data_IF_661459910838
#
_entry.id   IF_661459910838
#
_cell.length_a   1.000
_cell.length_b   1.000
_cell.length_c   1.000
_cell.angle_alpha   90.00
_cell.angle_beta   90.00
_cell.angle_gamma   90.00
#
_symmetry.space_group_name_H-M   'P 1'
#
loop_
_entity.id
_entity.type
_entity.pdbx_description
1 polymer ?
#
# COMPACT_ATOMS: atom_id res chain seq x y z
N UNK A 1 -20.15 -18.94 20.83
CA UNK A 1 -19.22 -18.63 20.06
C UNK A 1 -19.28 -19.83 18.68
N UNK A 2 -20.51 -20.62 18.85
CA UNK A 2 -21.24 -21.40 17.60
C UNK A 2 -21.65 -20.24 16.75
N UNK A 3 -22.63 -19.46 16.84
CA UNK A 3 -23.81 -18.02 16.22
C UNK A 3 -22.50 -17.64 15.92
N UNK A 4 -21.42 -16.85 16.98
CA UNK A 4 -20.26 -16.06 16.20
C UNK A 4 -19.57 -16.10 14.83
N UNK A 5 -19.31 -17.72 15.15
CA UNK A 5 -18.98 -18.59 13.76
C UNK A 5 -19.49 -18.36 12.75
N UNK A 6 -20.88 -19.07 12.74
CA UNK A 6 -21.97 -18.82 11.55
C UNK A 6 -21.61 -17.60 11.50
N UNK A 7 -21.84 -16.43 11.78
CA UNK A 7 -22.11 -15.33 11.40
C UNK A 7 -20.99 -15.25 10.45
N UNK A 8 -19.63 -15.19 10.83
CA UNK A 8 -18.46 -14.88 10.06
C UNK A 8 -18.42 -15.59 8.82
N UNK A 9 -18.97 -16.76 9.03
CA UNK A 9 -19.24 -17.35 7.63
C UNK A 9 -19.97 -16.79 6.78
N UNK A 10 -21.23 -16.43 7.05
CA UNK A 10 -22.34 -16.27 6.22
C UNK A 10 -21.15 -14.81 5.60
N UNK A 11 -21.31 -13.92 6.81
CA UNK A 11 -20.87 -12.45 5.72
C UNK A 11 -19.71 -12.72 4.42
N UNK A 12 -18.45 -13.72 5.01
CA UNK A 12 -17.29 -14.35 4.35
C UNK A 12 -18.01 -14.45 2.91
N UNK A 13 -18.91 -15.43 2.68
CA UNK A 13 -19.42 -15.57 1.28
C UNK A 13 -20.42 -14.84 1.05
N UNK A 14 -21.18 -13.91 1.12
CA UNK A 14 -21.74 -12.72 0.76
C UNK A 14 -20.77 -11.77 0.43
N UNK A 15 -19.67 -11.13 1.03
CA UNK A 15 -18.49 -10.83 0.67
C UNK A 15 -17.92 -11.14 -0.83
N UNK A 16 -18.08 -12.68 -0.80
CA UNK A 16 -17.40 -13.78 -1.59
C UNK A 16 -18.42 -13.09 -3.35
N UNK A 17 -19.53 -13.31 -2.52
CA UNK A 17 -20.98 -13.10 -3.79
C UNK A 17 -20.45 -11.85 -4.06
N UNK A 18 -20.56 -10.97 -3.36
CA UNK A 18 -20.58 -9.07 -3.81
C UNK A 18 -19.30 -8.56 -4.92
N UNK A 19 -18.47 -9.86 -4.18
CA UNK A 19 -17.23 -9.01 -5.36
C UNK A 19 -17.25 -10.08 -6.46
N UNK A 20 -18.00 -11.36 -7.07
CA UNK A 20 -18.17 -11.86 -8.12
C UNK A 20 -19.39 -11.27 -8.72
N UNK A 21 -19.86 -10.32 -8.43
CA UNK A 21 -21.02 -9.86 -8.96
C UNK A 21 -20.26 -8.38 -9.52
N UNK A 22 -19.93 -7.51 -8.70
CA UNK A 22 -19.46 -6.39 -8.79
C UNK A 22 -17.91 -6.77 -9.55
N UNK A 23 -16.85 -7.30 -10.14
CA UNK A 23 -15.56 -8.22 -10.60
C UNK A 23 -16.81 -8.25 -12.35
N UNK A 24 -17.73 -9.09 -12.64
CA UNK A 24 -18.59 -9.65 -13.78
C UNK A 24 -19.45 -7.96 -14.36
N UNK A 25 -19.82 -7.32 -13.10
CA UNK A 25 -20.21 -5.88 -14.12
C UNK A 25 -19.08 -5.08 -14.96
N UNK A 26 -17.79 -5.20 -13.52
CA UNK A 26 -16.68 -3.92 -13.70
C UNK A 26 -16.12 -4.88 -15.72
N UNK A 27 -15.77 -6.40 -15.56
CA UNK A 27 -15.69 -6.95 -16.54
C UNK A 27 -16.45 -6.17 -17.76
N UNK A 28 -17.89 -6.74 -17.88
CA UNK A 28 -18.75 -6.08 -18.90
C UNK A 28 -18.85 -4.91 -19.57
N UNK A 29 -18.36 -3.78 -18.22
CA UNK A 29 -17.69 -2.15 -18.65
C UNK A 29 -16.49 -2.38 -19.14
N UNK A 30 -15.61 -3.37 -19.36
CA UNK A 30 -14.31 -3.60 -20.32
C UNK A 30 -13.33 -2.82 -19.27
N UNK A 31 -13.16 -2.52 -18.15
CA UNK A 31 -12.57 -2.32 -16.68
C UNK A 31 -11.68 -3.32 -16.69
N UNK A 32 -11.44 -3.66 -17.15
CA UNK A 32 -10.27 -4.87 -17.32
C UNK A 32 -9.07 -4.67 -18.86
N UNK A 33 -9.83 -4.00 -19.59
CA UNK A 33 -8.90 -3.97 -20.54
C UNK A 33 -7.35 -3.29 -20.24
N UNK A 34 -6.50 -3.61 -20.79
CA UNK A 34 -5.11 -2.89 -20.72
C UNK A 34 -4.63 -2.06 -21.99
N UNK A 35 -4.02 -1.13 -21.84
CA UNK A 35 -3.74 -0.42 -23.58
C UNK A 35 -2.09 -1.32 -23.87
N UNK A 36 -1.94 -0.85 -25.17
CA UNK A 36 -0.59 -2.13 -25.76
C UNK A 36 0.49 -2.00 -24.55
N UNK A 37 0.92 -3.04 -25.01
CA UNK A 37 2.33 -3.22 -24.27
C UNK A 37 3.42 -2.21 -24.60
N UNK A 38 4.50 -1.78 -24.44
CA UNK A 38 5.07 -0.27 -24.49
C UNK A 38 6.55 -0.82 -23.32
N UNK A 39 6.96 -2.21 -23.08
CA UNK A 39 7.80 -2.47 -22.43
C UNK A 39 9.14 -2.15 -23.25
N UNK A 40 9.39 -1.94 -24.44
CA UNK A 40 10.72 -1.79 -25.26
C UNK A 40 10.88 0.18 -24.97
N UNK A 41 10.09 0.81 -24.25
CA UNK A 41 10.28 2.61 -23.87
C UNK A 41 11.24 2.27 -22.78
N UNK A 42 11.16 0.88 -21.89
CA UNK A 42 11.48 0.90 -20.42
C UNK A 42 13.47 1.31 -20.43
N UNK A 43 13.08 2.49 -19.41
CA UNK A 43 14.96 2.37 -19.45
C UNK A 43 15.49 2.35 -17.42
N UNK A 44 14.05 2.12 -17.26
CA UNK A 44 14.74 1.57 -16.13
C UNK A 44 15.75 0.17 -15.83
N UNK A 45 16.47 0.37 -14.52
CA UNK A 45 17.68 -1.08 -14.62
C UNK A 45 17.57 -1.25 -13.45
N UNK A 46 17.97 -1.97 -13.17
CA UNK A 46 18.12 -2.93 -12.18
C UNK A 46 18.66 -1.97 -10.44
N UNK A 47 20.14 -1.37 -10.96
CA UNK A 47 20.38 -0.28 -10.42
C UNK A 47 19.95 0.53 -10.04
N UNK A 48 18.69 1.44 -10.34
CA UNK A 48 17.95 2.05 -10.49
C UNK A 48 16.91 1.68 -9.67
N UNK A 49 16.29 0.34 -9.28
CA UNK A 49 15.56 0.00 -8.68
C UNK A 49 16.09 -0.39 -6.92
N UNK A 50 17.49 -0.81 -7.35
CA UNK A 50 18.06 -1.10 -6.01
C UNK A 50 18.13 0.00 -5.24
N UNK A 51 18.65 1.52 -5.66
CA UNK A 51 18.85 2.57 -5.48
C UNK A 51 17.82 3.21 -4.70
N UNK A 52 16.64 3.31 -5.60
CA UNK A 52 15.24 3.56 -4.89
C UNK A 52 15.12 3.09 -3.70
N UNK A 53 14.86 1.49 -3.65
CA UNK A 53 14.87 0.88 -2.15
C UNK A 53 15.79 1.28 -0.69
N UNK A 54 17.08 1.13 -1.26
CA UNK A 54 17.81 2.06 -0.40
C UNK A 54 17.63 3.56 0.15
N UNK A 55 17.60 4.40 -0.82
CA UNK A 55 16.49 5.66 -0.49
C UNK A 55 15.87 5.35 0.50
N UNK A 56 14.84 4.40 0.48
CA UNK A 56 13.51 4.37 1.10
C UNK A 56 13.87 3.78 2.46
N UNK A 57 14.82 3.02 2.31
CA UNK A 57 15.50 1.57 3.88
C UNK A 57 16.10 2.75 4.29
N UNK A 58 16.92 3.34 3.69
CA UNK A 58 18.16 3.98 4.32
C UNK A 58 17.26 5.56 5.26
N UNK A 59 16.38 6.37 4.51
CA UNK A 59 15.46 7.29 5.57
C UNK A 59 14.64 7.17 6.32
N UNK A 60 14.11 5.55 6.26
CA UNK A 60 13.61 4.77 7.42
C UNK A 60 14.60 4.40 8.76
N UNK A 61 15.53 4.04 8.33
CA UNK A 61 16.70 3.41 9.25
C UNK A 61 17.63 3.99 10.40
N UNK A 62 18.16 5.40 8.92
CA UNK A 62 19.00 5.94 9.28
C UNK A 62 18.37 7.41 9.91
N UNK A 63 17.83 8.20 8.81
CA UNK A 63 17.34 9.34 9.81
C UNK A 63 16.56 9.10 10.33
N UNK A 64 15.85 8.50 10.87
CA UNK A 64 14.85 8.56 12.13
C UNK A 64 15.21 8.80 13.02
N UNK A 65 16.02 7.21 13.45
CA UNK A 65 16.77 7.49 14.91
C UNK A 65 17.91 8.30 15.11
N UNK A 66 18.67 9.07 13.99
CA UNK A 66 19.44 9.75 14.06
C UNK A 66 18.43 11.37 14.30
N UNK A 67 17.25 11.57 14.22
CA UNK A 67 16.66 12.62 14.46
C UNK A 67 16.39 12.14 15.28
N UNK A 68 15.62 11.64 16.17
CA UNK A 68 15.18 10.68 17.23
C UNK A 68 16.48 11.41 18.35
N UNK A 69 17.51 10.53 18.10
CA UNK A 69 18.60 11.08 18.98
C UNK A 69 18.38 12.98 19.09
N UNK A 70 19.02 13.15 18.39
CA UNK A 70 19.00 14.71 18.18
C UNK A 70 17.68 15.56 18.86
N UNK A 71 16.55 14.72 18.73
CA UNK A 71 15.38 15.46 19.59
C UNK A 71 15.82 15.44 20.98
N UNK A 72 15.98 14.09 20.72
CA UNK A 72 15.88 13.67 22.16
C UNK A 72 16.62 14.18 23.33
N UNK A 73 18.16 14.56 23.00
CA UNK A 73 19.14 15.77 23.25
C UNK A 73 18.47 16.71 23.63
N UNK A 74 18.16 17.46 22.87
CA UNK A 74 17.57 18.77 23.06
C UNK A 74 16.07 18.57 24.21
N UNK A 75 15.15 18.20 23.84
CA UNK A 75 13.97 17.95 24.40
C UNK A 75 13.99 16.44 24.99
N UNK A 76 14.77 16.33 26.25
CA UNK A 76 14.64 14.86 27.06
C UNK A 76 13.17 14.38 27.13
N UNK A 77 12.35 15.08 27.85
CA UNK A 77 11.08 15.08 28.68
C UNK A 77 9.74 14.79 27.78
N UNK A 78 9.87 14.44 26.37
CA UNK A 78 9.19 14.11 25.13
C UNK A 78 9.12 12.57 25.13
N UNK A 79 7.39 12.46 25.10
CA UNK A 79 7.08 11.15 25.48
C UNK A 79 7.76 10.15 24.54
N UNK A 80 7.48 8.94 24.58
CA UNK A 80 7.72 7.72 23.83
C UNK A 80 6.80 7.67 22.13
N UNK A 81 5.64 8.15 22.57
CA UNK A 81 5.01 8.49 21.19
C UNK A 81 5.21 9.70 20.31
N UNK A 82 5.67 10.54 21.14
CA UNK A 82 5.89 11.90 20.50
C UNK A 82 7.21 11.76 19.50
N UNK A 83 8.23 11.02 20.27
CA UNK A 83 9.52 10.67 19.57
C UNK A 83 9.19 9.77 18.13
N UNK A 84 8.39 8.98 18.51
CA UNK A 84 8.39 8.26 17.07
C UNK A 84 7.12 8.35 16.64
N UNK A 85 6.44 9.79 17.04
CA UNK A 85 5.78 10.32 15.81
C UNK A 85 5.88 11.00 14.93
N UNK A 86 7.33 11.98 15.41
CA UNK A 86 8.18 12.89 14.77
C UNK A 86 9.11 11.95 13.91
N UNK A 87 10.09 11.16 14.25
CA UNK A 87 10.54 10.11 13.65
C UNK A 87 9.99 9.56 12.25
N UNK A 88 8.75 8.90 12.47
CA UNK A 88 7.97 8.24 11.01
C UNK A 88 8.05 9.39 10.36
N UNK A 89 7.11 10.51 10.69
CA UNK A 89 7.12 11.70 9.77
C UNK A 89 7.95 12.36 9.02
N UNK A 90 9.49 12.49 9.93
CA UNK A 90 10.44 13.09 8.93
C UNK A 90 11.05 12.11 8.52
N UNK A 91 11.18 10.78 8.61
CA UNK A 91 11.97 9.93 7.74
C UNK A 91 10.95 9.56 6.45
N UNK A 92 9.41 9.46 6.60
CA UNK A 92 9.06 9.25 4.99
C UNK A 92 8.90 10.81 4.47
N UNK A 93 8.84 12.37 5.04
CA UNK A 93 9.01 13.31 4.39
C UNK A 93 10.40 13.22 3.51
N UNK A 94 11.61 12.91 4.70
CA UNK A 94 12.91 12.57 3.94
C UNK A 94 13.00 11.98 2.64
N UNK A 95 12.39 10.34 3.00
CA UNK A 95 12.47 9.62 1.82
C UNK A 95 11.62 9.97 0.30
N UNK A 96 10.53 10.96 0.71
CA UNK A 96 9.91 11.43 -0.10
C UNK A 96 10.64 12.49 -1.09
N UNK A 97 11.39 13.30 -0.41
CA UNK A 97 12.33 14.34 -1.52
C UNK A 97 13.09 13.68 -1.80
N UNK A 98 14.24 12.92 -0.90
CA UNK A 98 14.88 11.95 -1.46
C UNK A 98 14.92 11.30 -3.13
N UNK A 99 13.75 10.32 -3.05
CA UNK A 99 13.13 9.81 -3.95
C UNK A 99 12.59 11.02 -5.28
N UNK A 100 12.01 12.01 -4.56
CA UNK A 100 11.98 13.48 -5.61
C UNK A 100 13.40 13.71 -6.44
N UNK A 101 14.28 14.23 -5.63
CA UNK A 101 15.54 14.28 -6.27
C UNK A 101 16.24 13.44 -6.97
N UNK A 102 15.92 12.21 -6.52
CA UNK A 102 16.13 11.00 -7.07
C UNK A 102 15.70 10.84 -8.94
N UNK A 103 14.38 11.39 -8.71
CA UNK A 103 13.69 10.88 -10.02
C UNK A 103 14.19 12.07 -10.90
N UNK A 104 14.37 13.39 -10.41
CA UNK A 104 14.31 14.61 -11.08
C UNK A 104 16.27 14.86 -11.94
N UNK A 105 16.74 14.18 -11.18
CA UNK A 105 18.24 13.93 -11.69
C UNK A 105 17.91 12.88 -12.77
N UNK A 106 17.06 12.22 -12.72
CA UNK A 106 17.35 11.18 -14.43
C UNK A 106 15.86 11.13 -15.17
N UNK A 107 15.27 12.48 -14.77
CA UNK A 107 13.89 13.01 -15.66
C UNK A 107 13.39 12.27 -16.78
N UNK A 108 14.79 12.45 -17.97
CA UNK A 108 14.26 12.12 -19.26
C UNK A 108 14.26 10.50 -19.16
N UNK A 109 14.89 9.72 -18.49
CA UNK A 109 14.92 8.44 -18.57
C UNK A 109 13.59 7.46 -17.57
N UNK A 110 13.19 8.50 -16.97
CA UNK A 110 12.01 8.10 -15.64
C UNK A 110 11.12 7.85 -16.29
N UNK A 111 10.89 9.25 -16.69
CA UNK A 111 9.08 9.98 -17.27
C UNK A 111 8.40 9.15 -18.16
N UNK A 112 9.19 8.74 -19.32
CA UNK A 112 8.87 8.13 -20.22
C UNK A 112 8.86 6.43 -19.71
N UNK A 113 9.22 5.62 -18.54
CA UNK A 113 8.81 4.88 -17.99
C UNK A 113 8.30 4.70 -16.56
N UNK A 114 8.05 5.87 -15.63
CA UNK A 114 7.11 5.88 -14.16
C UNK A 114 6.64 6.75 -14.76
N UNK A 115 5.34 6.65 -15.20
CA UNK A 115 4.26 7.30 -15.16
C UNK A 115 4.21 8.80 -13.98
N UNK A 116 4.97 9.24 -13.35
CA UNK A 116 4.49 10.09 -12.14
C UNK A 116 3.66 11.01 -12.66
N UNK A 117 3.72 11.79 -13.41
CA UNK A 117 2.48 12.63 -14.02
C UNK A 117 1.13 12.60 -14.92
N UNK A 118 -0.06 12.68 -14.57
CA UNK A 118 -1.65 12.34 -15.55
C UNK A 118 -0.99 12.04 -16.73
N UNK A 119 -1.09 10.98 -17.94
CA UNK A 119 -0.87 10.92 -19.36
C UNK A 119 -2.64 11.65 -19.41
N UNK A 120 -3.57 11.61 -19.11
CA UNK A 120 -5.05 12.49 -19.37
C UNK A 120 -5.38 13.56 -18.62
N UNK A 121 -6.06 13.31 -17.55
CA UNK A 121 -6.38 14.31 -16.64
C UNK A 121 -6.34 13.84 -14.85
N UNK A 122 -5.77 14.59 -14.13
CA UNK A 122 -6.00 14.24 -12.50
C UNK A 122 -7.14 13.90 -11.86
N UNK A 123 -7.84 14.49 -12.17
CA UNK A 123 -9.65 14.24 -11.99
C UNK A 123 -9.37 12.48 -12.43
N UNK A 124 -9.68 12.61 -13.63
CA UNK A 124 -9.52 11.41 -14.46
C UNK A 124 -9.16 9.81 -13.35
N UNK A 125 -7.59 10.08 -12.83
CA UNK A 125 -6.58 9.20 -12.32
C UNK A 125 -7.62 8.95 -10.94
N UNK A 126 -8.29 9.99 -10.01
CA UNK A 126 -8.54 9.95 -8.59
C UNK A 126 -9.92 9.28 -8.97
N UNK A 127 -10.76 9.50 -9.96
CA UNK A 127 -11.97 8.92 -10.34
C UNK A 127 -11.77 7.26 -10.25
N UNK A 128 -10.56 6.61 -11.75
CA UNK A 128 -10.29 5.39 -11.27
C UNK A 128 -10.16 4.76 -10.08
N UNK A 129 -8.85 4.79 -9.75
CA UNK A 129 -8.41 5.27 -8.25
C UNK A 129 -9.58 4.87 -7.57
N UNK A 130 -10.48 5.49 -7.14
CA UNK A 130 -12.16 5.17 -6.38
C UNK A 130 -12.67 4.39 -6.82
N UNK A 131 -12.89 4.49 -8.32
CA UNK A 131 -13.89 2.93 -8.91
C UNK A 131 -12.78 1.45 -8.57
N UNK A 132 -11.67 1.66 -8.83
CA UNK A 132 -10.94 0.44 -8.54
C UNK A 132 -11.09 -0.06 -7.20
N UNK A 133 -10.90 0.86 -6.53
CA UNK A 133 -11.47 1.24 -4.70
C UNK A 133 -12.58 -0.18 -4.69
N UNK A 134 -13.43 0.54 -5.00
CA UNK A 134 -14.84 -0.14 -5.02
C UNK A 134 -14.58 -1.72 -5.59
N UNK A 135 -14.16 -1.75 -6.80
CA UNK A 135 -14.34 -3.25 -7.10
C UNK A 135 -13.36 -4.04 -6.53
N UNK A 136 -12.58 -3.47 -5.73
CA UNK A 136 -11.61 -4.04 -5.48
C UNK A 136 -11.83 -4.59 -3.66
N UNK A 137 -12.44 -3.74 -2.75
CA UNK A 137 -12.22 -3.85 -1.50
C UNK A 137 -13.45 -4.84 -0.81
N UNK A 138 -14.55 -5.26 -1.91
CA UNK A 138 -15.06 -6.35 -1.60
C UNK A 138 -14.29 -7.89 -1.38
N UNK A 139 -13.53 -8.18 -2.55
CA UNK A 139 -12.48 -9.22 -2.28
C UNK A 139 -11.61 -9.19 -1.57
N UNK A 140 -10.87 -7.98 -0.95
CA UNK A 140 -9.67 -7.88 -0.23
C UNK A 140 -10.18 -8.08 1.50
N UNK A 141 -11.72 -7.87 1.64
CA UNK A 141 -12.58 -8.12 2.79
C UNK A 141 -12.80 -9.42 2.89
N UNK A 142 -13.45 -10.32 2.02
CA UNK A 142 -13.55 -11.38 1.64
C UNK A 142 -12.67 -12.27 1.75
N UNK A 143 -11.49 -12.08 1.24
CA UNK A 143 -10.12 -12.94 1.56
C UNK A 143 -9.57 -12.42 3.05
N UNK A 144 -9.42 -11.53 2.86
CA UNK A 144 -8.85 -11.32 4.73
C UNK A 144 -10.45 -12.56 5.95
N UNK A 145 -11.14 -12.20 5.81
CA UNK A 145 -12.04 -12.98 6.59
C UNK A 145 -12.01 -14.50 6.43
N UNK A 146 -11.98 -14.67 5.41
CA UNK A 146 -11.91 -16.29 4.92
C UNK A 146 -10.47 -16.61 5.09
N UNK A 147 -8.97 -15.98 4.97
CA UNK A 147 -7.95 -16.17 5.45
C UNK A 147 -7.81 -16.15 7.20
N UNK A 148 -8.58 -15.79 7.97
CA UNK A 148 -8.93 -15.29 9.26
C UNK A 148 -9.49 -16.10 9.85
N UNK A 149 -11.00 -16.98 9.20
CA UNK A 149 -11.41 -18.46 9.55
C UNK A 149 -10.59 -19.55 9.27
N UNK A 150 -9.47 -19.54 8.45
CA UNK A 150 -8.87 -20.72 7.68
C UNK A 150 -8.02 -20.52 9.05
N UNK A 151 -7.09 -19.61 9.33
CA UNK A 151 -6.05 -19.69 10.16
C UNK A 151 -6.59 -20.25 11.86
N UNK A 152 -8.02 -19.31 12.19
CA UNK A 152 -8.47 -19.87 13.47
C UNK A 152 -8.82 -21.08 13.06
N UNK A 153 -9.31 -22.11 12.31
CA UNK A 153 -9.39 -23.43 12.26
C UNK A 153 -8.22 -24.29 12.06
N UNK A 154 -7.49 -24.04 11.55
CA UNK A 154 -6.27 -24.61 11.62
C UNK A 154 -5.08 -24.41 12.68
N UNK A 155 -4.84 -23.04 13.20
CA UNK A 155 -4.13 -22.82 13.71
C UNK A 155 -4.64 -22.18 15.51
N UNK A 156 -5.68 -22.08 15.39
CA UNK A 156 -6.63 -21.73 16.61
C UNK A 156 -6.02 -20.05 16.77
N UNK A 157 -5.88 -19.25 15.85
CA UNK A 157 -5.59 -17.87 15.86
C UNK A 157 -6.98 -17.22 15.93
N UNK A 158 -7.00 -16.90 17.49
CA UNK A 158 -8.37 -16.14 17.58
C UNK A 158 -8.37 -14.43 17.52
N UNK A 159 -7.56 -13.76 17.38
CA UNK A 159 -7.27 -12.58 16.93
C UNK A 159 -6.03 -12.49 15.98
N UNK A 160 -5.84 -11.96 15.09
CA UNK A 160 -5.06 -12.04 14.10
C UNK A 160 -4.34 -10.60 14.59
N UNK A 161 -3.18 -10.41 14.63
CA UNK A 161 -2.30 -9.32 15.45
C UNK A 161 -2.75 -8.06 14.44
N UNK A 162 -2.94 -6.95 14.45
CA UNK A 162 -3.16 -5.64 13.78
C UNK A 162 -1.94 -5.51 12.90
N UNK A 163 -2.19 -4.93 11.82
CA UNK A 163 -1.03 -4.47 10.84
C UNK A 163 -0.11 -3.14 11.70
N UNK A 164 1.21 -3.24 11.33
CA UNK A 164 2.37 -2.33 12.32
C UNK A 164 1.71 -1.15 12.27
N UNK A 165 1.18 -0.22 10.55
CA UNK A 165 0.72 1.29 10.90
C UNK A 165 -0.78 0.87 11.51
N UNK A 166 -1.27 0.00 12.12
CA UNK A 166 -2.89 0.76 12.50
C UNK A 166 -2.41 0.61 14.61
N UNK A 167 -1.22 -0.02 14.91
CA UNK A 167 -0.59 0.00 15.66
C UNK A 167 -0.17 1.05 16.42
N UNK A 168 0.66 1.85 15.05
CA UNK A 168 0.91 2.78 15.37
C UNK A 168 -0.10 4.13 15.22
N UNK A 169 -0.95 4.29 14.55
CA UNK A 169 -1.92 4.87 14.49
C UNK A 169 -2.74 4.99 16.12
N UNK A 170 -3.22 3.94 16.73
CA UNK A 170 -3.90 3.18 17.58
C UNK A 170 -3.00 4.34 18.62
N UNK A 171 -1.75 3.69 19.20
CA UNK A 171 -0.80 4.58 19.59
C UNK A 171 -0.83 5.94 19.79
N UNK A 172 -1.09 6.67 18.87
CA UNK A 172 -1.13 8.86 19.10
C UNK A 172 -2.53 9.24 19.10
N UNK A 173 -3.42 7.91 18.84
CA UNK A 173 -4.90 8.76 19.60
C UNK A 173 -5.85 9.45 20.61
N UNK A 174 -4.40 9.51 21.45
CA UNK A 174 -4.70 10.78 23.01
C UNK A 174 -4.22 11.80 22.63
N UNK A 175 -3.42 12.19 21.77
CA UNK A 175 -2.47 13.76 21.38
C UNK A 175 -3.14 14.03 20.06
N UNK A 176 -4.11 14.91 19.51
CA UNK A 176 -4.46 15.67 18.25
C UNK A 176 -3.23 15.80 17.61
N UNK A 177 -2.01 16.04 17.72
CA UNK A 177 -1.45 16.34 16.89
C UNK A 177 -0.49 15.20 16.71
N UNK A 178 -0.07 14.11 16.89
CA UNK A 178 0.46 13.05 17.00
C UNK A 178 -0.32 12.39 16.11
N UNK A 179 -1.48 11.73 16.35
CA UNK A 179 -2.34 11.42 15.59
C UNK A 179 -2.76 12.02 14.34
N UNK A 180 -2.56 13.05 13.98
CA UNK A 180 -2.87 14.12 12.94
C UNK A 180 -1.32 13.64 11.45
N UNK A 181 -0.31 13.99 12.64
CA UNK A 181 1.10 13.26 11.93
C UNK A 181 1.06 11.62 11.47
N UNK A 182 0.48 10.91 12.13
CA UNK A 182 0.72 9.43 11.75
C UNK A 182 -0.34 8.78 10.66
N UNK A 183 -1.31 10.20 10.64
CA UNK A 183 -2.58 9.70 9.60
C UNK A 183 -1.82 10.52 8.40
N UNK A 184 -1.36 11.57 8.57
CA UNK A 184 -0.75 11.98 7.13
C UNK A 184 0.42 11.01 6.29
N UNK A 185 0.87 10.81 7.60
CA UNK A 185 1.83 9.24 6.96
C UNK A 185 1.44 8.41 6.46
N UNK A 186 0.06 7.77 6.56
CA UNK A 186 -0.39 6.16 6.58
C UNK A 186 -1.21 6.83 5.36
N UNK A 187 -1.86 7.83 5.09
CA UNK A 187 -2.78 8.33 4.19
C UNK A 187 -1.92 9.09 2.84
N UNK A 188 -1.08 9.88 3.26
CA UNK A 188 -0.10 9.98 1.87
C UNK A 188 0.90 9.69 1.58
N UNK A 189 2.41 9.71 2.68
CA UNK A 189 3.22 9.32 2.43
C UNK A 189 3.92 7.91 1.91
N UNK A 190 3.00 7.06 2.86
CA UNK A 190 3.11 5.58 2.70
C UNK A 190 2.65 4.96 1.20
N UNK A 191 1.57 5.23 0.62
CA UNK A 191 1.01 5.28 -0.46
C UNK A 191 1.79 5.93 -1.94
N UNK A 192 2.16 7.63 -1.59
CA UNK A 192 3.37 8.01 -2.86
C UNK A 192 4.64 7.48 -2.41
N UNK A 193 5.06 6.49 -0.91
CA UNK A 193 6.58 5.87 -1.50
C UNK A 193 6.11 4.79 -2.00
N UNK A 194 5.36 4.16 -1.77
CA UNK A 194 5.07 2.59 -1.88
C UNK A 194 4.62 2.47 -3.47
N UNK A 195 4.01 3.65 -4.40
CA UNK A 195 3.47 2.70 -5.20
C UNK A 195 4.78 3.20 -6.31
N UNK A 196 5.35 4.40 -6.16
CA UNK A 196 6.47 4.90 -6.42
C UNK A 196 7.54 3.47 -6.78
N UNK A 197 7.85 2.93 -5.18
CA UNK A 197 9.23 1.77 -5.11
C UNK A 197 8.07 0.85 -5.91
N UNK A 198 7.22 0.23 -5.82
CA UNK A 198 6.93 -0.99 -6.03
C UNK A 198 6.03 -0.58 -7.64
N UNK A 199 5.32 0.45 -7.89
CA UNK A 199 4.65 0.18 -9.56
C UNK A 199 5.61 1.25 -10.08
N UNK A 200 6.60 2.28 -9.77
CA UNK A 200 6.77 3.22 -10.52
C UNK A 200 8.52 2.32 -10.85
N UNK A 201 8.80 1.58 -9.66
CA UNK A 201 10.72 1.23 -10.07
C UNK A 201 10.40 0.05 -10.89
N UNK A 202 10.01 -0.91 -9.42
CA UNK A 202 9.84 -2.52 -9.73
C UNK A 202 8.87 -3.28 -10.30
N UNK A 203 7.56 -3.11 -10.93
CA UNK A 203 6.84 -2.94 -11.49
C UNK A 203 7.57 -3.04 -13.46
N UNK A 204 7.54 -1.28 -13.04
CA UNK A 204 8.17 -1.21 -14.68
C UNK A 204 9.35 -1.91 -14.83
N UNK A 205 10.26 -2.21 -13.88
CA UNK A 205 11.98 -2.95 -14.43
C UNK A 205 11.16 -4.57 -14.67
N UNK A 206 10.33 -5.02 -14.30
CA UNK A 206 10.02 -6.58 -13.98
C UNK A 206 9.47 -6.64 -15.58
N UNK A 207 8.16 -5.89 -16.01
CA UNK A 207 7.77 -5.40 -17.13
C UNK A 207 8.74 -5.53 -18.15
N UNK A 208 9.76 -5.15 -18.13
CA UNK A 208 10.88 -5.14 -19.05
C UNK A 208 11.25 -6.22 -19.67
N UNK A 209 11.34 -7.30 -18.61
CA UNK A 209 11.35 -8.80 -19.26
C UNK A 209 10.37 -9.67 -19.55
N UNK A 210 9.77 -9.47 -18.41
CA UNK A 210 8.23 -10.80 -18.13
C UNK A 210 7.00 -10.03 -18.93
N UNK A 211 7.07 -8.90 -19.51
CA UNK A 211 5.47 -8.48 -19.79
C UNK A 211 4.83 -7.94 -18.64
N UNK A 212 3.51 -7.21 -18.99
CA UNK A 212 3.14 -6.53 -18.10
C UNK A 212 1.79 -7.70 -17.11
N UNK A 213 1.17 -8.21 -17.71
CA UNK A 213 0.84 -9.36 -16.52
C UNK A 213 1.51 -10.08 -15.69
N UNK A 214 2.87 -10.77 -15.85
CA UNK A 214 3.91 -10.82 -15.14
C UNK A 214 4.36 -10.36 -14.67
N UNK A 215 4.98 -8.93 -14.58
CA UNK A 215 5.47 -7.50 -13.96
C UNK A 215 4.32 -7.70 -12.82
N UNK A 216 2.57 -7.15 -12.99
CA UNK A 216 1.81 -7.05 -11.64
C UNK A 216 1.92 -7.83 -11.03
N UNK A 217 1.63 -9.26 -11.23
CA UNK A 217 1.57 -10.17 -10.81
C UNK A 217 3.14 -10.49 -9.54
N UNK A 218 3.96 -10.25 -10.56
CA UNK A 218 5.48 -10.41 -9.33
C UNK A 218 5.46 -9.53 -8.49
N UNK A 219 5.35 -7.87 -8.75
CA UNK A 219 5.28 -6.69 -8.16
C UNK A 219 4.11 -6.91 -6.75
N UNK A 220 3.53 -7.36 -6.85
CA UNK A 220 2.26 -7.48 -6.15
C UNK A 220 2.57 -8.66 -5.02
N UNK A 221 3.46 -9.77 -5.28
CA UNK A 221 3.86 -10.80 -4.22
C UNK A 221 4.63 -9.90 -3.76
N UNK A 222 5.91 -9.30 -4.09
CA UNK A 222 6.90 -8.60 -3.72
C UNK A 222 6.44 -7.53 -2.37
N UNK A 223 5.15 -6.51 -3.07
CA UNK A 223 4.70 -5.46 -1.73
C UNK A 223 4.00 -6.66 -0.93
N UNK A 224 2.95 -7.13 -0.80
CA UNK A 224 2.63 -8.26 -0.02
C UNK A 224 3.49 -8.67 1.29
N UNK A 225 4.60 -9.47 0.32
CA UNK A 225 5.69 -9.96 1.54
C UNK A 225 6.09 -8.73 1.59
N UNK A 226 6.99 -7.47 1.96
CA UNK A 226 7.49 -6.47 2.02
C UNK A 226 6.85 -6.27 3.49
N UNK A 227 5.15 -6.21 3.52
CA UNK A 227 4.55 -6.03 4.58
C UNK A 227 4.54 -7.02 5.94
N UNK A 228 5.20 -8.35 5.80
CA UNK A 228 5.52 -9.04 6.70
C UNK A 228 6.27 -8.25 7.87
N UNK A 229 6.08 -9.32 9.15
CA UNK A 229 6.17 -8.63 10.65
C UNK A 229 6.62 -9.77 11.70
N UNK A 230 7.41 -9.97 11.87
CA UNK A 230 7.60 -11.26 12.86
C UNK A 230 6.61 -11.45 13.88
N UNK A 231 6.37 -10.09 14.46
CA UNK A 231 5.25 -9.69 15.30
C UNK A 231 3.84 -10.22 15.14
N UNK A 232 3.65 -10.35 14.14
CA UNK A 232 2.34 -11.01 13.72
C UNK A 232 2.26 -12.47 13.58
N UNK A 233 3.49 -13.27 13.47
CA UNK A 233 3.44 -14.80 13.76
C UNK A 233 2.37 -15.39 12.27
N UNK A 234 2.06 -16.32 12.66
CA UNK A 234 1.01 -17.41 11.62
C UNK A 234 0.10 -15.92 10.92
N UNK A 235 -0.53 -14.86 11.78
CA UNK A 235 -1.71 -14.07 11.21
C UNK A 235 -0.89 -13.17 9.96
N UNK A 236 0.23 -13.12 9.79
CA UNK A 236 1.09 -12.75 8.67
C UNK A 236 -0.17 -13.24 6.97
N UNK A 237 -0.69 -14.72 7.39
CA UNK A 237 -1.11 -15.10 6.43
C UNK A 237 -2.65 -14.69 6.13
N UNK A 238 -3.12 -13.84 7.44
CA UNK A 238 -4.00 -13.26 6.80
C UNK A 238 -4.05 -11.71 5.60
N UNK A 239 -2.85 -11.19 6.55
CA UNK A 239 -2.33 -9.73 6.00
C UNK A 239 -1.76 -9.90 4.63
N UNK A 240 -0.84 -10.94 4.69
CA UNK A 240 0.02 -10.89 2.97
C UNK A 240 -1.07 -11.53 2.32
N UNK A 241 -2.11 -12.39 2.41
CA UNK A 241 -3.02 -12.78 1.33
C UNK A 241 -4.00 -11.63 1.31
N UNK A 242 -4.68 -10.89 2.11
CA UNK A 242 -5.38 -9.86 1.54
C UNK A 242 -4.76 -8.64 0.89
N UNK A 243 -3.59 -8.22 1.33
CA UNK A 243 -2.92 -7.10 0.65
C UNK A 243 -2.38 -7.87 -0.65
N UNK A 244 -2.11 -8.41 -1.36
CA UNK A 244 -1.81 -9.51 -2.51
C UNK A 244 -2.81 -8.95 -3.88
N UNK A 245 -4.38 -8.99 -3.55
CA UNK A 245 -5.32 -8.88 -4.62
C UNK A 245 -4.77 -7.18 -4.58
N UNK A 246 -5.42 -6.47 -3.22
CA UNK A 246 -5.42 -4.80 -3.08
C UNK A 246 -3.88 -4.16 -4.19
N UNK A 247 -2.61 -5.00 -3.64
CA UNK A 247 -1.45 -4.87 -4.55
C UNK A 247 -2.02 -5.33 -6.12
N UNK A 248 -2.43 -6.06 -6.11
CA UNK A 248 -2.57 -7.09 -7.78
C UNK A 248 -3.28 -5.56 -8.39
N UNK A 249 -4.69 -5.09 -7.78
CA UNK A 249 -5.21 -3.77 -8.84
C UNK A 249 -4.58 -3.10 -8.97
N UNK A 250 -3.63 -2.53 -7.92
CA UNK A 250 -2.78 -0.92 -7.44
C UNK A 250 -2.03 -1.42 -8.93
N UNK A 251 -1.01 -2.20 -8.97
CA UNK A 251 -0.19 -2.66 -10.35
C UNK A 251 -0.94 -2.63 -11.92
N UNK A 252 -2.37 -3.30 -11.78
CA UNK A 252 -3.32 -3.38 -13.03
C UNK A 252 -3.89 -1.84 -13.12
N UNK A 253 -4.15 -0.79 -12.33
CA UNK A 253 -4.66 0.39 -13.03
C UNK A 253 -3.85 1.52 -12.78
N UNK A 254 -2.27 1.15 -12.83
CA UNK A 254 -0.92 1.86 -13.32
C UNK A 254 -0.84 1.43 -14.50
N UNK A 255 -0.66 0.25 -14.88
CA UNK A 255 -0.68 -0.19 -16.24
C UNK A 255 -1.87 0.27 -17.27
N UNK A 256 -3.12 0.08 -16.49
CA UNK A 256 -4.45 0.63 -17.44
C UNK A 256 -4.47 2.23 -17.57
N UNK A 257 -4.49 2.91 -16.63
CA UNK A 257 -4.29 4.30 -16.76
C UNK A 257 -2.63 5.09 -17.41
N UNK A 258 -1.83 4.27 -16.71
CA UNK A 258 -0.49 4.86 -17.67
C UNK A 258 -0.53 5.99 -16.65
N UNK A 259 -0.36 6.33 -15.07
CA UNK A 259 -0.16 7.25 -14.29
C UNK A 259 -0.04 6.52 -12.88
N UNK A 260 0.56 7.30 -12.07
CA UNK A 260 0.86 6.97 -10.72
C UNK A 260 -0.40 7.02 -9.95
N UNK A 261 -0.57 8.25 -9.99
CA UNK A 261 -1.47 8.90 -9.82
C UNK A 261 -2.81 8.00 -9.55
N UNK A 262 -3.60 7.46 -10.16
CA UNK A 262 -4.34 6.33 -9.81
C UNK A 262 -4.22 5.12 -9.16
N UNK A 263 -3.28 4.86 -9.16
CA UNK A 263 -2.91 3.61 -7.65
C UNK A 263 -2.26 4.42 -6.60
N UNK A 264 -1.49 5.86 -7.01
CA UNK A 264 -1.91 6.37 -5.76
C UNK A 264 -2.58 6.60 -4.91
N UNK A 265 -3.74 6.97 -5.43
CA UNK A 265 -5.56 7.71 -5.01
C UNK A 265 -5.96 6.75 -4.94
N UNK A 266 -5.84 5.29 -5.16
CA UNK A 266 -6.89 4.26 -4.63
C UNK A 266 -6.34 3.97 -3.28
N UNK A 267 -4.54 4.12 -3.02
CA UNK A 267 -3.84 3.08 -2.24
C UNK A 267 -4.54 4.54 -0.96
N UNK A 268 -4.23 5.48 -1.11
CA UNK A 268 -4.75 6.59 -0.26
C UNK A 268 -6.16 6.56 0.71
N UNK A 269 -7.11 6.44 -0.26
CA UNK A 269 -8.71 5.79 -0.09
C UNK A 269 -8.38 4.90 1.00
N UNK A 270 -7.95 3.61 0.36
CA UNK A 270 -8.22 2.17 1.31
C UNK A 270 -7.18 2.76 2.44
N UNK A 271 -6.52 3.33 2.77
CA UNK A 271 -5.69 3.73 3.83
C UNK A 271 -6.82 4.63 4.88
N UNK A 272 -6.96 5.24 3.85
CA UNK A 272 -7.95 6.72 4.68
C UNK A 272 -9.38 5.40 5.21
N UNK A 273 -9.95 4.86 4.63
CA UNK A 273 -11.51 4.05 4.65
C UNK A 273 -10.83 3.60 5.77
N UNK A 274 -9.87 2.66 5.99
CA UNK A 274 -9.08 1.79 7.28
C UNK A 274 -9.00 2.55 8.43
N UNK A 275 -8.55 4.24 8.21
CA UNK A 275 -8.74 5.01 9.53
C UNK A 275 -10.01 5.22 10.08
N UNK A 276 -11.10 5.42 8.51
CA UNK A 276 -12.42 5.43 9.46
C UNK A 276 -12.86 4.53 10.11
N UNK A 277 -13.14 3.29 9.58
CA UNK A 277 -12.61 1.83 10.51
C UNK A 277 -12.33 1.98 12.06
N UNK A 278 -11.41 2.31 11.81
CA UNK A 278 -10.15 2.28 13.22
C UNK A 278 -11.37 3.61 14.02
N UNK A 279 -11.77 4.41 13.77
CA UNK A 279 -12.06 5.29 14.56
C UNK A 279 -13.34 5.28 15.09
N UNK A 280 -14.32 4.84 14.07
CA UNK A 280 -16.24 4.64 14.50
C UNK A 280 -16.33 3.19 14.44
N UNK A 281 -15.76 2.27 14.41
CA UNK A 281 -15.94 0.73 14.08
C UNK A 281 -15.27 -0.12 14.79
N UNK A 282 -13.83 0.43 15.79
CA UNK A 282 -13.11 -0.66 16.39
C UNK A 282 -12.89 0.48 17.81
#
# INVERSE_FOLDING_TARGET
MLQTLQARIEITLLLGLISVFICYFAWKKKFFSLPKDDSKEIQISLPHVILAFVIYLFSLIFIGPLLIKAISFKEPYLSEVALISYSNFLSLASASVFLILFYKKKYHSFDKSIHLTPNKNFLSDILVGFIAWVITIPLVLFLSQFLDLLTLVLFNVKKVPEQVAVRFLKSTMDSPLFFSLALFSVVFFAPFLEELLFRGFLQTWFKKFLGKYVAIFASSICFAFFHYSKHQGVGNISIIGALFPLAFFLGFIYERQRSLLAPISMHAIFNAMSVVNLIFFE
#
